data_IF_054807481134
#
_entry.id   IF_054807481134
#
_cell.length_a   1.000
_cell.length_b   1.000
_cell.length_c   1.000
_cell.angle_alpha   90.00
_cell.angle_beta   90.00
_cell.angle_gamma   90.00
#
_symmetry.space_group_name_H-M   'P 1'
#
loop_
_entity.id
_entity.type
_entity.pdbx_description
1 polymer ?
#
# COMPACT_ATOMS: atom_id res chain seq x y z
N UNK A 1 -24.80 -14.58 -3.30
CA UNK A 1 -24.37 -15.24 -3.81
C UNK A 1 -22.71 -14.95 -4.31
N UNK A 2 -21.54 -14.69 -3.81
CA UNK A 2 -20.39 -14.24 -3.90
C UNK A 2 -19.54 -15.91 -3.94
N UNK A 3 -19.61 -17.14 -4.75
CA UNK A 3 -18.98 -17.72 -5.47
C UNK A 3 -18.74 -17.62 -6.46
N UNK A 4 -17.81 -17.29 -7.25
CA UNK A 4 -17.29 -17.41 -8.66
C UNK A 4 -15.87 -17.27 -8.47
N UNK A 5 -15.59 -16.35 -7.84
CA UNK A 5 -13.99 -15.99 -8.63
C UNK A 5 -12.84 -16.39 -7.48
N UNK A 6 -12.74 -17.27 -6.90
CA UNK A 6 -11.75 -18.07 -5.76
C UNK A 6 -11.17 -19.05 -6.47
N UNK A 7 -11.97 -19.90 -6.99
CA UNK A 7 -11.75 -21.54 -7.12
C UNK A 7 -10.57 -21.71 -8.58
N UNK A 8 -10.28 -20.59 -8.83
CA UNK A 8 -8.80 -20.78 -10.03
C UNK A 8 -7.78 -20.33 -10.24
N UNK A 9 -7.64 -19.36 -8.99
CA UNK A 9 -6.18 -18.39 -8.53
C UNK A 9 -5.39 -18.85 -7.62
N UNK A 10 -5.48 -20.49 -7.61
CA UNK A 10 -4.01 -21.46 -6.81
C UNK A 10 -3.05 -21.50 -8.00
N UNK A 11 -3.12 -21.30 -9.68
CA UNK A 11 -2.28 -21.17 -10.42
C UNK A 11 -1.51 -19.98 -10.35
N UNK A 12 -2.21 -18.74 -9.75
CA UNK A 12 -1.35 -17.62 -9.59
C UNK A 12 -0.65 -17.12 -8.24
N UNK A 13 -0.17 -18.53 -7.98
CA UNK A 13 0.76 -18.15 -6.52
C UNK A 13 2.26 -17.87 -7.03
N UNK A 14 2.97 -16.54 -6.41
CA UNK A 14 4.19 -16.29 -6.40
C UNK A 14 4.71 -17.18 -6.39
N UNK A 15 5.79 -17.84 -7.18
CA UNK A 15 6.58 -18.93 -7.31
C UNK A 15 8.01 -18.22 -7.67
N UNK A 16 9.10 -19.63 -7.45
CA UNK A 16 10.07 -18.93 -7.11
C UNK A 16 10.79 -18.69 -8.71
N UNK A 17 10.26 -19.64 -9.93
CA UNK A 17 10.50 -19.75 -11.16
C UNK A 17 9.97 -18.02 -11.50
N UNK A 18 8.47 -17.44 -11.28
CA UNK A 18 8.67 -16.12 -11.53
C UNK A 18 9.33 -15.24 -10.85
N UNK A 19 9.78 -15.22 -9.67
CA UNK A 19 10.81 -14.41 -8.89
C UNK A 19 12.34 -13.98 -9.59
N UNK A 20 12.50 -15.57 -9.78
CA UNK A 20 14.18 -15.55 -11.05
C UNK A 20 13.57 -14.58 -12.22
N UNK A 21 12.44 -14.68 -12.87
CA UNK A 21 12.00 -14.61 -13.94
C UNK A 21 12.29 -12.96 -14.02
N UNK A 22 12.12 -12.12 -13.20
CA UNK A 22 11.78 -11.07 -12.66
C UNK A 22 13.32 -10.89 -12.30
N UNK A 23 14.35 -10.83 -11.71
CA UNK A 23 15.99 -10.76 -11.30
C UNK A 23 16.16 -10.88 -12.53
N UNK A 24 15.92 -12.16 -13.65
CA UNK A 24 16.62 -11.78 -14.90
C UNK A 24 16.51 -10.53 -16.63
N UNK A 25 15.45 -10.07 -15.77
CA UNK A 25 14.72 -9.06 -16.45
C UNK A 25 14.90 -7.67 -16.30
N UNK A 26 14.66 -7.68 -14.84
CA UNK A 26 14.89 -6.32 -14.04
C UNK A 26 16.39 -5.60 -14.29
N UNK A 27 16.84 -4.68 -14.57
CA UNK A 27 17.98 -3.67 -14.83
C UNK A 27 19.16 -3.81 -13.70
N UNK A 28 20.83 -4.10 -13.88
CA UNK A 28 21.23 -4.31 -12.89
C UNK A 28 21.90 -3.38 -12.30
N UNK A 29 21.49 -1.99 -12.81
CA UNK A 29 21.89 -0.39 -12.36
C UNK A 29 20.89 0.15 -12.62
N UNK A 30 20.53 1.25 -11.66
CA UNK A 30 19.77 2.64 -11.72
C UNK A 30 20.11 3.48 -13.07
N UNK A 31 19.40 3.74 -13.65
CA UNK A 31 19.49 4.86 -14.50
C UNK A 31 19.91 6.18 -14.47
N UNK A 32 20.15 6.53 -13.11
CA UNK A 32 20.53 7.25 -12.16
C UNK A 32 20.84 7.39 -10.93
N UNK A 33 22.25 6.64 -10.52
CA UNK A 33 23.02 6.70 -8.82
C UNK A 33 21.86 7.15 -8.21
N UNK A 34 21.91 6.93 -6.97
CA UNK A 34 20.74 7.42 -5.98
C UNK A 34 22.05 8.31 -5.16
N UNK A 35 21.54 9.89 -4.89
CA UNK A 35 23.23 10.54 -4.32
C UNK A 35 22.86 9.88 -2.94
N UNK A 36 22.11 9.42 -1.98
CA UNK A 36 22.03 9.08 -0.65
C UNK A 36 21.55 7.39 -1.11
N UNK A 37 21.40 6.62 0.41
CA UNK A 37 20.76 5.05 0.52
C UNK A 37 19.02 5.50 0.25
N UNK A 38 18.04 5.13 -0.32
CA UNK A 38 17.19 5.03 -0.51
C UNK A 38 16.52 3.85 -0.02
N UNK A 39 14.67 4.49 0.65
CA UNK A 39 14.10 3.60 1.48
C UNK A 39 12.73 3.67 0.66
N UNK A 40 12.22 2.54 0.23
CA UNK A 40 10.74 2.88 0.06
C UNK A 40 9.43 1.85 0.81
N UNK A 41 8.64 2.14 1.25
CA UNK A 41 7.83 1.28 1.60
C UNK A 41 6.75 0.74 1.04
N UNK A 42 6.44 -1.03 0.60
CA UNK A 42 5.77 -1.08 -0.07
C UNK A 42 4.18 -1.55 1.08
N UNK A 43 3.06 -0.94 0.86
CA UNK A 43 1.94 -0.66 1.44
C UNK A 43 1.61 -1.62 0.92
N UNK A 44 0.65 -2.71 1.42
CA UNK A 44 0.17 -3.78 1.08
C UNK A 44 -1.11 -4.22 1.34
N UNK A 45 -1.88 -3.53 2.31
CA UNK A 45 -3.07 -3.80 3.52
C UNK A 45 -4.01 -3.62 2.00
N UNK A 46 -4.97 -4.57 2.09
CA UNK A 46 -6.09 -4.53 1.05
C UNK A 46 -7.18 -4.97 2.40
N UNK A 47 -8.39 -4.27 2.65
CA UNK A 47 -9.48 -4.71 3.73
C UNK A 47 -10.56 -4.70 3.10
N UNK A 48 -11.17 -4.87 1.46
CA UNK A 48 -11.95 -5.01 0.63
C UNK A 48 -11.72 -6.10 -0.22
N UNK A 49 -11.60 -6.03 -1.29
CA UNK A 49 -10.89 -6.47 -2.50
C UNK A 49 -9.29 -6.53 -2.22
N UNK A 50 -9.46 -8.11 -2.41
CA UNK A 50 -7.88 -8.94 -2.35
C UNK A 50 -7.63 -9.52 -3.63
N UNK A 51 -6.79 -8.38 -4.51
CA UNK A 51 -6.09 -9.24 -5.50
C UNK A 51 -5.19 -10.27 -5.06
N UNK A 52 -4.71 -11.21 -6.20
CA UNK A 52 -4.21 -12.06 -6.09
C UNK A 52 -2.57 -11.58 -6.32
N UNK A 53 -2.67 -10.34 -6.97
CA UNK A 53 -0.98 -10.23 -7.54
C UNK A 53 -0.11 -9.04 -6.73
N UNK A 54 -0.69 -9.17 -5.29
CA UNK A 54 -0.23 -8.74 -4.51
C UNK A 54 1.12 -8.46 -3.79
N UNK A 55 1.40 -10.08 -3.85
CA UNK A 55 2.81 -10.64 -3.75
C UNK A 55 3.36 -10.76 -4.72
N UNK A 56 3.17 -10.77 -6.26
CA UNK A 56 3.78 -10.18 -7.47
C UNK A 56 4.40 -9.03 -7.16
N UNK A 57 3.41 -7.90 -7.07
CA UNK A 57 3.89 -6.48 -7.35
C UNK A 57 4.92 -6.09 -6.38
N UNK A 58 4.36 -6.43 -4.84
CA UNK A 58 5.38 -6.61 -3.61
C UNK A 58 6.85 -7.25 -4.29
N UNK A 59 7.10 -8.75 -4.63
CA UNK A 59 8.00 -9.18 -5.26
C UNK A 59 8.80 -8.40 -5.74
N UNK A 60 8.01 -7.56 -7.12
CA UNK A 60 8.89 -6.83 -8.07
C UNK A 60 9.57 -5.84 -8.13
N UNK A 61 8.59 -4.55 -6.74
CA UNK A 61 9.16 -3.56 -6.44
C UNK A 61 10.47 -4.13 -5.51
N UNK A 62 10.97 -4.87 -5.11
CA UNK A 62 11.59 -5.27 -4.33
C UNK A 62 12.64 -5.96 -4.85
N UNK A 63 12.83 -6.29 -5.92
CA UNK A 63 13.63 -7.30 -6.99
C UNK A 63 14.63 -6.02 -7.70
N UNK A 64 13.36 -5.32 -8.33
CA UNK A 64 14.03 -3.72 -8.82
C UNK A 64 15.02 -3.07 -8.01
N UNK A 65 14.61 -2.66 -7.06
CA UNK A 65 15.65 -1.76 -6.14
C UNK A 65 16.56 -2.79 -5.26
N UNK A 66 16.53 -4.45 -4.93
CA UNK A 66 17.52 -4.99 -4.68
C UNK A 66 19.04 -5.16 -5.50
N UNK A 67 18.20 -5.34 -7.27
CA UNK A 67 19.11 -5.69 -8.16
C UNK A 67 19.73 -4.50 -8.83
N UNK A 68 18.96 -3.08 -8.86
CA UNK A 68 19.30 -2.38 -9.04
C UNK A 68 20.52 -1.24 -8.22
N UNK A 69 20.18 -1.59 -7.18
CA UNK A 69 21.07 -0.55 -6.23
C UNK A 69 20.29 0.39 -5.60
N UNK A 70 19.21 1.03 -6.63
CA UNK A 70 18.29 2.07 -6.47
C UNK A 70 17.46 1.80 -5.21
N UNK A 71 17.16 1.85 -4.19
CA UNK A 71 17.02 1.55 -2.87
C UNK A 71 16.47 0.58 -2.67
N UNK A 72 16.54 0.38 -1.14
CA UNK A 72 15.77 -0.91 0.02
C UNK A 72 14.52 -0.49 0.32
N UNK A 73 13.92 -2.00 0.17
CA UNK A 73 12.19 -1.83 0.34
C UNK A 73 12.00 -2.65 1.82
N UNK A 74 11.08 -1.80 2.08
CA UNK A 74 10.07 -2.25 3.42
C UNK A 74 8.70 -2.89 3.07
N UNK A 75 8.35 -3.93 2.68
CA UNK A 75 7.00 -4.75 3.06
C UNK A 75 6.17 -4.51 4.34
N UNK A 76 4.95 -3.97 4.21
CA UNK A 76 4.17 -3.95 5.17
C UNK A 76 2.83 -3.84 4.99
N UNK A 77 1.84 -4.32 5.83
CA UNK A 77 0.69 -3.93 6.03
C UNK A 77 -0.25 -3.38 7.12
N UNK A 78 1.29 -2.67 7.92
CA UNK A 78 0.25 -1.95 9.47
C UNK A 78 0.64 -0.99 8.89
N UNK A 79 -0.52 -0.30 9.42
CA UNK A 79 -0.82 1.18 9.54
C UNK A 79 -0.11 2.18 10.15
N UNK A 80 0.42 2.10 11.02
CA UNK A 80 1.38 2.73 12.07
C UNK A 80 2.39 3.08 11.32
N UNK A 81 3.35 2.41 9.85
CA UNK A 81 4.19 2.85 8.64
C UNK A 81 3.70 5.00 8.55
N UNK A 82 2.15 4.99 8.42
CA UNK A 82 2.32 6.07 8.69
C UNK A 82 1.90 7.30 9.60
N UNK A 83 2.59 6.64 10.69
CA UNK A 83 3.07 7.71 12.27
C UNK A 83 3.68 8.64 11.25
N UNK A 84 3.80 9.95 11.89
CA UNK A 84 4.56 10.94 11.65
C UNK A 84 6.14 10.94 11.43
N UNK A 85 6.54 9.59 12.81
CA UNK A 85 7.85 9.14 13.19
C UNK A 85 8.06 7.93 12.51
N UNK A 86 7.49 7.39 11.85
CA UNK A 86 7.53 5.97 10.78
C UNK A 86 7.69 6.51 10.06
N UNK A 87 6.97 7.54 8.82
CA UNK A 87 6.75 7.92 7.58
C UNK A 87 7.95 8.19 7.14
N UNK A 88 8.50 9.14 7.60
CA UNK A 88 9.56 10.05 7.97
C UNK A 88 10.50 9.18 7.24
N UNK A 89 10.83 8.12 7.52
CA UNK A 89 12.23 7.39 7.45
C UNK A 89 11.82 7.01 5.50
N UNK A 90 11.02 6.84 4.90
CA UNK A 90 10.83 6.76 3.75
C UNK A 90 11.06 7.69 2.43
N UNK A 91 12.02 7.28 1.39
CA UNK A 91 11.83 8.47 -0.10
C UNK A 91 10.49 8.47 -0.75
N UNK A 92 10.16 7.06 -0.74
CA UNK A 92 8.73 6.93 -1.56
C UNK A 92 7.82 5.89 -0.59
N UNK A 93 6.36 5.82 -0.75
CA UNK A 93 5.50 4.81 -0.87
C UNK A 93 4.56 4.30 -1.49
N UNK A 94 5.02 3.19 -1.78
CA UNK A 94 3.75 2.26 -3.12
C UNK A 94 2.84 1.43 -2.54
N UNK A 95 1.69 2.38 -2.65
CA UNK A 95 0.18 1.82 -2.32
C UNK A 95 -0.22 1.06 -3.67
N UNK A 96 0.22 -0.63 -2.68
CA UNK A 96 -0.11 -1.74 -3.39
C UNK A 96 -1.23 -2.34 -3.76
N UNK A 97 -2.27 -2.42 -4.37
CA UNK A 97 -3.23 -2.39 -4.04
C UNK A 97 -3.97 -2.91 -3.14
N UNK A 98 -4.06 -1.47 -2.20
CA UNK A 98 -4.53 -1.44 -1.09
C UNK A 98 -5.91 -0.88 -1.29
N UNK A 99 -6.65 -2.13 -1.90
CA UNK A 99 -8.45 -2.11 -1.90
C UNK A 99 -9.21 -1.69 -0.71
N UNK A 100 -9.55 -0.39 -0.46
CA UNK A 100 -10.29 -0.69 1.14
C UNK A 100 -11.99 -0.90 0.50
N UNK A 101 -12.83 -1.24 1.76
CA UNK A 101 -13.93 -2.18 1.83
C UNK A 101 -15.05 -1.00 0.91
N UNK A 102 -16.03 -1.17 0.26
CA UNK A 102 -17.05 -0.41 -0.09
C UNK A 102 -17.94 0.68 0.88
N UNK A 103 -17.90 0.47 2.29
CA UNK A 103 -18.64 1.02 3.15
C UNK A 103 -18.52 3.15 3.16
N UNK A 104 -16.91 2.87 3.32
CA UNK A 104 -16.45 4.07 3.15
C UNK A 104 -15.21 4.09 2.60
N UNK A 105 -14.51 3.56 2.15
CA UNK A 105 -13.47 3.56 0.68
C UNK A 105 -12.64 3.82 1.25
N UNK A 106 -12.20 3.91 2.06
CA UNK A 106 -10.99 4.16 3.54
C UNK A 106 -10.12 3.07 4.12
N UNK A 107 -8.94 2.98 3.66
CA UNK A 107 -8.18 1.67 4.50
C UNK A 107 -8.47 1.66 5.91
N UNK A 108 -7.81 3.14 6.16
CA UNK A 108 -7.92 3.20 7.62
C UNK A 108 -9.05 3.29 8.21
N UNK A 109 -10.10 3.80 8.00
CA UNK A 109 -11.30 3.74 8.47
C UNK A 109 -11.71 2.22 8.77
N UNK A 110 -11.20 1.59 7.70
CA UNK A 110 -11.21 -0.03 7.96
C UNK A 110 -10.80 -0.62 9.05
N UNK A 111 -9.66 -0.19 9.10
CA UNK A 111 -8.92 -1.35 9.91
C UNK A 111 -9.39 -0.81 11.60
N UNK A 112 -9.10 0.80 11.54
CA UNK A 112 -10.04 1.34 12.87
C UNK A 112 -11.43 1.41 13.67
N UNK A 113 -12.07 1.44 12.18
CA UNK A 113 -13.53 1.63 12.85
C UNK A 113 -14.48 0.75 11.99
N UNK A 114 -14.48 0.19 10.75
CA UNK A 114 -15.63 -0.74 10.11
C UNK A 114 -15.09 -2.15 10.38
N UNK A 115 -14.02 -2.36 10.80
CA UNK A 115 -13.87 -3.95 10.24
C UNK A 115 -12.21 -4.17 11.49
N UNK A 116 -12.85 -3.39 13.03
CA UNK A 116 -11.48 -3.36 13.68
C UNK A 116 -11.04 -4.70 14.14
N UNK A 117 -12.08 -5.60 14.30
CA UNK A 117 -12.24 -7.09 14.92
C UNK A 117 -11.05 -7.65 14.01
N UNK A 118 -11.19 -7.53 12.45
CA UNK A 118 -10.57 -8.68 11.62
C UNK A 118 -8.74 -7.84 11.04
N UNK A 119 -8.77 -6.37 10.96
CA UNK A 119 -7.69 -5.85 10.67
C UNK A 119 -7.11 -5.06 11.85
N UNK A 120 -8.00 -4.58 12.48
CA UNK A 120 -7.27 -3.81 13.97
C UNK A 120 -7.43 -4.16 15.48
N UNK A 121 -7.76 -5.18 15.44
CA UNK A 121 -7.44 -6.04 17.05
C UNK A 121 -7.06 -5.43 17.85
N UNK A 122 -5.94 -5.03 17.75
CA UNK A 122 -4.97 -4.28 18.90
C UNK A 122 -6.09 -2.83 19.45
N UNK A 123 -6.39 -2.37 18.52
CA UNK A 123 -7.02 -0.79 18.75
C UNK A 123 -8.38 -1.33 19.15
N UNK A 124 -8.90 -2.44 19.08
CA UNK A 124 -10.75 -2.34 19.28
C UNK A 124 -10.87 -1.67 20.77
N UNK A 125 -10.04 -2.31 21.68
CA UNK A 125 -10.23 -1.80 23.17
C UNK A 125 -10.32 0.04 22.94
N UNK A 126 -9.84 0.35 22.46
CA UNK A 126 -9.94 2.27 22.14
C UNK A 126 -11.23 2.62 21.89
N UNK A 127 -11.74 3.35 22.59
CA UNK A 127 -12.80 4.54 22.66
C UNK A 127 -13.08 4.90 20.59
N UNK A 128 -14.29 4.38 20.62
CA UNK A 128 -14.58 4.87 19.03
C UNK A 128 -13.91 6.02 18.57
N UNK A 129 -13.71 6.83 19.46
CA UNK A 129 -13.21 8.69 18.73
C UNK A 129 -12.01 9.02 18.75
N UNK A 130 -11.29 7.84 19.81
CA UNK A 130 -9.60 7.78 19.61
C UNK A 130 -9.33 7.24 18.36
N UNK A 131 -9.89 5.87 17.63
CA UNK A 131 -9.48 5.25 16.69
C UNK A 131 -10.11 6.08 16.01
N UNK A 132 -11.36 7.23 15.34
CA UNK A 132 -11.28 7.96 14.31
C UNK A 132 -10.36 9.10 14.05
N UNK A 133 -9.79 9.51 15.82
CA UNK A 133 -8.81 10.41 15.54
C UNK A 133 -7.26 9.77 15.03
N UNK A 134 -7.06 8.94 15.64
CA UNK A 134 -6.05 7.77 14.75
C UNK A 134 -5.95 7.96 13.18
N UNK A 135 -7.33 7.13 13.17
CA UNK A 135 -7.45 7.18 10.99
C UNK A 135 -6.98 8.58 10.71
N UNK A 136 -7.58 10.11 11.24
CA UNK A 136 -7.35 11.07 10.95
C UNK A 136 -5.98 11.51 10.85
N UNK A 137 -5.21 11.22 11.97
CA UNK A 137 -3.89 11.70 12.16
C UNK A 137 -3.01 10.62 11.12
N UNK A 138 -2.91 9.53 10.82
CA UNK A 138 -2.71 9.11 10.01
C UNK A 138 -2.41 8.91 8.33
N UNK A 139 -4.17 9.56 8.24
CA UNK A 139 -4.35 10.01 6.78
C UNK A 139 -3.58 11.66 6.50
N UNK A 140 -3.83 12.38 7.60
CA UNK A 140 -3.32 13.60 7.63
C UNK A 140 -1.45 13.48 7.34
N UNK A 141 -1.06 12.57 7.86
CA UNK A 141 0.58 12.21 7.98
C UNK A 141 0.77 11.73 6.88
N UNK A 142 0.45 11.10 5.94
CA UNK A 142 0.35 10.46 4.86
C UNK A 142 0.44 12.01 3.68
N UNK A 143 -0.55 12.50 3.59
CA UNK A 143 -0.90 13.92 2.85
C UNK A 143 0.28 14.69 3.12
N UNK A 144 0.42 15.23 4.50
CA UNK A 144 1.73 16.11 4.69
C UNK A 144 2.72 15.78 4.12
N UNK A 145 3.62 14.15 4.08
CA UNK A 145 4.61 13.46 3.73
C UNK A 145 4.50 13.62 2.51
N UNK A 146 3.71 13.88 1.10
CA UNK A 146 3.41 14.12 0.41
C UNK A 146 3.42 14.77 -0.04
N UNK A 147 2.96 16.38 0.53
CA UNK A 147 2.86 17.71 0.49
C UNK A 147 4.71 18.24 0.18
N UNK A 148 5.29 17.78 1.35
CA UNK A 148 6.69 17.92 1.91
C UNK A 148 7.97 17.54 0.69
N UNK A 149 7.06 16.57 -0.70
CA UNK A 149 8.23 16.31 -1.48
C UNK A 149 8.24 14.51 -1.28
N UNK A 150 8.18 14.20 -0.71
CA UNK A 150 7.66 12.09 -0.30
C UNK A 150 6.97 11.68 -1.51
N UNK A 151 7.80 10.74 -2.00
CA UNK A 151 7.32 10.01 -3.56
C UNK A 151 6.29 9.40 -3.17
N UNK A 152 4.91 9.13 -3.86
CA UNK A 152 4.24 8.24 -3.85
C UNK A 152 3.81 7.52 -5.12
N UNK A 153 3.44 6.80 -5.46
CA UNK A 153 2.98 5.60 -6.36
C UNK A 153 2.38 4.53 -6.06
N UNK A 154 1.42 4.77 -7.07
CA UNK A 154 0.08 3.98 -6.99
C UNK A 154 0.27 2.88 -8.13
N UNK A 155 -0.38 1.60 -7.19
CA UNK A 155 -0.02 0.51 -7.88
C UNK A 155 -1.72 0.01 -7.99
N UNK A 156 -2.22 -0.23 -9.64
CA UNK A 156 -3.51 -0.57 -9.50
C UNK A 156 -4.49 -0.50 -8.39
N UNK A 157 -5.23 -1.31 -8.05
CA UNK A 157 -6.04 -0.45 -6.79
C UNK A 157 -5.68 -0.10 -5.51
N UNK A 158 -4.69 0.51 -5.38
CA UNK A 158 -3.74 1.18 -4.81
C UNK A 158 -4.76 2.77 -5.03
N UNK A 159 -5.15 3.17 -5.96
CA UNK A 159 -5.84 4.65 -6.20
C UNK A 159 -7.05 4.55 -5.50
N UNK A 160 -7.82 3.19 -4.96
CA UNK A 160 -8.71 3.84 -4.27
C UNK A 160 -8.65 3.52 -2.24
N UNK A 161 -7.13 3.64 -2.27
CA UNK A 161 -6.89 3.21 -0.85
C UNK A 161 -7.90 4.32 0.27
N UNK A 162 -8.22 5.63 -0.67
CA UNK A 162 -8.80 6.76 0.22
C UNK A 162 -9.55 7.20 -0.53
N UNK A 163 -10.89 6.37 -1.70
CA UNK A 163 -11.71 6.70 -2.45
C UNK A 163 -12.74 7.94 -1.84
N UNK A 164 -12.92 7.90 -0.72
CA UNK A 164 -13.97 9.25 0.03
C UNK A 164 -13.18 10.21 -0.13
N UNK A 165 -12.14 10.42 -0.34
CA UNK A 165 -11.32 12.00 -0.05
C UNK A 165 -11.21 12.61 -1.17
N UNK A 166 -11.88 13.74 -1.57
CA UNK A 166 -11.57 14.57 -3.05
C UNK A 166 -10.21 15.05 -2.72
N UNK A 167 -9.50 15.09 -1.46
CA UNK A 167 -7.94 15.74 -1.65
C UNK A 167 -6.73 14.95 -2.36
N UNK A 168 -7.25 13.16 -1.87
CA UNK A 168 -6.18 11.86 -2.27
C UNK A 168 -6.44 12.41 -3.68
N UNK A 169 -7.87 12.24 -4.18
CA UNK A 169 -8.28 11.82 -5.53
C UNK A 169 -7.44 13.24 -6.42
N UNK A 170 -7.59 14.51 -5.70
CA UNK A 170 -6.32 15.72 -6.85
C UNK A 170 -5.38 15.04 -6.20
N UNK A 171 -4.73 14.52 -5.56
CA UNK A 171 -3.14 14.32 -5.32
C UNK A 171 -2.87 13.20 -6.57
N UNK A 172 -3.52 12.26 -6.53
CA UNK A 172 -3.59 10.69 -7.31
C UNK A 172 -3.80 11.15 -8.88
N UNK A 173 -4.67 12.52 -9.19
CA UNK A 173 -5.27 12.64 -10.24
C UNK A 173 -6.68 11.71 -10.87
N UNK A 174 -7.03 10.95 -10.23
CA UNK A 174 -8.59 11.01 -9.84
C UNK A 174 -8.75 9.90 -9.18
N UNK A 175 -10.00 9.04 -9.24
CA UNK A 175 -10.44 8.12 -8.45
C UNK A 175 -11.29 7.00 -8.67
N UNK A 176 -11.16 5.83 -8.50
CA UNK A 176 -12.17 4.58 -8.95
C UNK A 176 -13.14 5.16 -8.65
N UNK A 177 -14.17 4.84 -9.80
CA UNK A 177 -15.73 4.63 -9.36
C UNK A 177 -16.44 3.20 -9.25
N UNK A 178 -16.64 2.38 -10.36
CA UNK A 178 -16.77 1.21 -10.47
C UNK A 178 -16.34 0.35 -11.57
N UNK A 179 -16.08 -1.30 -11.54
CA UNK A 179 -16.59 -1.96 -12.88
C UNK A 179 -17.96 -2.15 -13.33
#
# INVERSE_FOLDING_TARGET
STSGFGAGLDSFKLTPEWESKIQQTAPDHAPVQPKADRKVLVFSLATGYKHWCIPHTSAMVKILGEKSGAYTTVLSDDIEQFLPENISQYDAIVLNNSCPDRKDRNTLLDVLVNKVDQFGAKYKDLPLEEREALAHKLYTSLTTYIAEGGGLIILHGGISAFNNSDEFSAIVGGSFNFH
#
